data_IF_204954677677
#
_entry.id   IF_204954677677
#
_cell.length_a   1.000
_cell.length_b   1.000
_cell.length_c   1.000
_cell.angle_alpha   90.00
_cell.angle_beta   90.00
_cell.angle_gamma   90.00
#
_symmetry.space_group_name_H-M   'P 1'
#
loop_
_entity.id
_entity.type
_entity.pdbx_description
1 polymer ?
#
# COMPACT_ATOMS: atom_id res chain seq x y z
N UNK A 1 -9.45 3.45 -35.82
CA UNK A 1 -9.29 3.53 -34.72
C UNK A 1 -9.60 2.37 -33.70
N UNK A 2 -10.64 1.45 -34.30
CA UNK A 2 -11.15 0.28 -33.73
C UNK A 2 -10.38 -0.78 -33.68
N UNK A 3 -9.00 -1.28 -34.81
CA UNK A 3 -8.42 -1.91 -34.52
C UNK A 3 -6.75 -1.30 -33.75
N UNK A 4 -6.94 -0.66 -33.69
CA UNK A 4 -5.63 -0.26 -32.69
C UNK A 4 -5.99 -0.33 -31.05
N UNK A 5 -7.21 -0.18 -30.76
CA UNK A 5 -7.89 -0.36 -29.15
C UNK A 5 -7.90 -1.76 -28.78
N UNK A 6 -8.15 -2.62 -29.89
CA UNK A 6 -7.98 -4.27 -29.89
C UNK A 6 -6.91 -4.91 -29.98
N UNK A 7 -5.81 -4.26 -30.32
CA UNK A 7 -4.13 -4.56 -30.05
C UNK A 7 -3.28 -4.23 -28.98
N UNK A 8 -3.98 -3.13 -28.38
CA UNK A 8 -3.77 -2.52 -27.20
C UNK A 8 -4.11 -2.94 -25.57
N UNK A 9 -3.44 -4.28 -25.28
CA UNK A 9 -3.69 -4.68 -23.80
C UNK A 9 -3.21 -4.03 -22.75
N UNK A 10 -1.97 -3.30 -23.02
CA UNK A 10 -1.19 -2.44 -21.84
C UNK A 10 -1.95 -1.36 -21.43
N UNK A 11 -2.20 -0.65 -20.32
CA UNK A 11 -2.99 0.00 -19.70
C UNK A 11 -2.57 1.24 -19.46
N UNK A 12 -0.82 1.33 -19.66
CA UNK A 12 0.00 2.29 -19.64
C UNK A 12 -0.06 3.50 -21.51
N UNK A 13 -0.35 2.06 -21.99
CA UNK A 13 0.02 2.46 -24.07
C UNK A 13 -1.45 3.18 -23.88
N UNK A 14 -2.41 2.25 -23.49
CA UNK A 14 -3.92 3.45 -23.55
C UNK A 14 -3.98 4.62 -22.67
N UNK A 15 -2.98 4.96 -21.47
CA UNK A 15 -3.25 5.84 -20.86
C UNK A 15 -2.35 7.03 -22.06
N UNK A 16 -1.36 6.61 -22.51
CA UNK A 16 -0.31 6.93 -23.40
C UNK A 16 -1.11 7.71 -24.53
N UNK A 17 -1.74 6.62 -25.05
CA UNK A 17 -2.48 7.57 -26.20
C UNK A 17 -3.69 8.02 -26.18
N UNK A 18 -4.45 8.31 -24.97
CA UNK A 18 -5.38 9.15 -24.85
C UNK A 18 -4.79 10.36 -24.81
N UNK A 19 -3.44 11.03 -24.00
CA UNK A 19 -2.72 12.13 -23.60
C UNK A 19 -2.24 12.66 -25.38
N UNK A 20 -1.70 11.80 -26.32
CA UNK A 20 -1.04 11.89 -27.22
C UNK A 20 -1.74 12.51 -27.94
N UNK A 21 -3.42 12.03 -27.97
CA UNK A 21 -4.48 12.72 -28.88
C UNK A 21 -4.53 13.72 -28.87
N UNK A 22 -4.16 14.36 -27.34
CA UNK A 22 -4.67 16.28 -26.78
C UNK A 22 -3.05 16.73 -27.24
N UNK A 23 -2.26 15.96 -26.74
CA UNK A 23 -1.22 17.10 -26.98
C UNK A 23 -0.50 16.92 -28.58
N UNK A 24 0.07 16.17 -29.11
CA UNK A 24 0.16 16.14 -30.33
C UNK A 24 -0.93 16.38 -31.58
N UNK A 25 -1.92 15.66 -31.57
CA UNK A 25 -3.09 16.10 -32.50
C UNK A 25 -3.87 17.04 -32.14
N UNK A 26 -3.91 17.70 -30.70
CA UNK A 26 -4.62 18.80 -30.87
C UNK A 26 -6.31 18.66 -30.30
N UNK A 27 -6.73 17.58 -30.44
CA UNK A 27 -8.14 16.96 -30.37
C UNK A 27 -8.92 17.18 -28.80
N UNK A 28 -10.32 17.76 -28.97
CA UNK A 28 -11.15 17.96 -28.09
C UNK A 28 -10.86 17.00 -26.79
N UNK A 29 -10.67 17.34 -25.21
CA UNK A 29 -11.02 16.38 -23.89
C UNK A 29 -12.04 15.62 -24.21
N UNK A 30 -13.46 16.51 -24.62
CA UNK A 30 -14.62 15.69 -24.54
C UNK A 30 -14.25 14.43 -25.80
N UNK A 31 -13.91 14.90 -26.59
CA UNK A 31 -13.64 13.94 -27.79
C UNK A 31 -13.00 12.64 -27.81
N UNK A 32 -12.01 13.07 -27.31
CA UNK A 32 -11.27 11.76 -26.67
C UNK A 32 -11.89 11.08 -25.19
N UNK A 33 -12.26 11.65 -24.48
CA UNK A 33 -12.92 11.03 -23.09
C UNK A 33 -14.48 10.03 -23.65
N UNK A 34 -14.95 11.11 -24.68
CA UNK A 34 -16.22 9.63 -25.45
C UNK A 34 -15.95 8.57 -26.09
N UNK A 35 -14.61 8.69 -26.60
CA UNK A 35 -14.42 7.95 -27.76
C UNK A 35 -13.46 6.61 -27.38
N UNK A 36 -12.64 6.99 -25.62
CA UNK A 36 -12.26 6.09 -24.91
C UNK A 36 -13.08 5.28 -24.03
N UNK A 37 -14.19 5.58 -23.52
CA UNK A 37 -15.22 5.86 -22.51
C UNK A 37 -14.14 6.16 -21.37
N UNK A 38 -13.85 7.40 -20.78
CA UNK A 38 -13.11 7.66 -19.70
C UNK A 38 -13.62 8.79 -19.11
N UNK A 39 -13.71 9.06 -17.99
CA UNK A 39 -14.00 10.39 -17.34
C UNK A 39 -13.07 11.42 -17.54
N UNK A 40 -13.36 12.90 -17.66
CA UNK A 40 -12.74 13.56 -18.17
C UNK A 40 -11.34 13.89 -16.50
N UNK A 41 -11.75 13.12 -15.30
CA UNK A 41 -11.31 13.05 -14.40
C UNK A 41 -9.84 12.62 -14.55
N UNK A 42 -10.45 11.33 -14.84
CA UNK A 42 -9.30 10.57 -15.60
C UNK A 42 -7.41 11.20 -16.89
N UNK A 43 -8.39 11.67 -17.45
CA UNK A 43 -7.56 12.49 -18.84
C UNK A 43 -6.81 13.08 -17.77
N UNK A 44 -7.87 14.27 -17.08
CA UNK A 44 -6.83 14.77 -16.59
C UNK A 44 -5.39 14.58 -15.50
N UNK A 45 -6.10 13.53 -14.74
CA UNK A 45 -5.43 12.61 -13.51
C UNK A 45 -4.09 12.31 -14.32
N UNK A 46 -3.87 11.47 -15.84
CA UNK A 46 -3.07 11.03 -16.30
C UNK A 46 -2.15 12.13 -17.31
N UNK A 47 -2.72 13.00 -17.63
CA UNK A 47 -2.29 13.89 -17.96
C UNK A 47 -1.00 14.69 -17.08
N UNK A 48 -1.75 15.06 -15.98
CA UNK A 48 -0.55 15.60 -14.72
C UNK A 48 0.21 14.54 -14.56
N UNK A 49 0.28 13.55 -14.36
CA UNK A 49 1.29 12.56 -13.73
C UNK A 49 2.08 12.03 -14.99
N UNK A 50 1.94 12.31 -16.12
CA UNK A 50 2.67 12.08 -17.95
C UNK A 50 3.62 13.66 -17.75
N UNK A 51 3.38 14.40 -17.32
CA UNK A 51 3.76 16.08 -17.06
C UNK A 51 4.93 15.63 -15.73
N UNK A 52 4.52 15.26 -14.49
CA UNK A 52 5.29 15.13 -13.81
C UNK A 52 6.73 14.26 -14.03
N UNK A 53 6.54 12.99 -14.77
CA UNK A 53 7.25 12.12 -14.88
C UNK A 53 7.34 11.07 -16.00
N UNK A 54 6.65 11.56 -17.08
CA UNK A 54 6.56 10.76 -18.22
C UNK A 54 5.57 9.80 -18.55
N UNK A 55 6.05 8.87 -19.45
CA UNK A 55 5.32 7.27 -19.45
C UNK A 55 5.79 6.44 -17.86
N UNK A 56 6.73 6.75 -17.12
CA UNK A 56 6.62 6.36 -15.75
C UNK A 56 5.52 6.55 -14.90
N UNK A 57 5.38 7.48 -14.66
CA UNK A 57 4.18 7.80 -13.99
C UNK A 57 2.44 7.69 -14.28
N UNK A 58 2.45 6.83 -15.35
CA UNK A 58 1.16 6.37 -15.78
C UNK A 58 1.18 4.96 -15.84
N UNK A 59 2.06 4.21 -14.63
CA UNK A 59 2.01 2.86 -13.84
C UNK A 59 1.07 2.77 -12.96
N UNK A 60 0.31 1.76 -12.59
CA UNK A 60 -0.42 1.95 -11.59
C UNK A 60 0.46 2.01 -10.23
N UNK A 61 -0.28 2.97 -9.50
CA UNK A 61 0.76 3.00 -8.24
C UNK A 61 0.24 1.97 -7.39
N UNK A 62 1.04 1.05 -6.33
CA UNK A 62 0.82 0.31 -5.53
C UNK A 62 -0.47 0.90 -4.59
N UNK A 63 -2.12 -0.22 -5.00
CA UNK A 63 -3.09 -0.40 -3.59
C UNK A 63 -2.39 -0.28 -2.80
N UNK A 64 -2.92 0.30 -1.29
CA UNK A 64 -2.37 -0.09 0.36
C UNK A 64 -1.96 0.94 1.17
N UNK A 65 -2.63 0.67 2.27
CA UNK A 65 -1.72 1.77 3.18
C UNK A 65 -0.28 1.83 2.73
N UNK A 66 -0.02 3.36 3.07
CA UNK A 66 1.25 4.07 2.51
C UNK A 66 1.75 4.82 3.80
N UNK A 67 1.69 4.53 4.94
CA UNK A 67 1.69 4.92 6.47
C UNK A 67 2.30 3.19 6.69
N UNK A 68 3.40 3.08 7.59
CA UNK A 68 3.59 2.07 8.24
C UNK A 68 2.82 1.55 8.89
N UNK A 69 2.13 0.48 9.35
CA UNK A 69 1.49 0.27 10.11
C UNK A 69 1.99 0.66 11.74
N UNK A 70 1.12 0.54 12.71
CA UNK A 70 1.14 1.08 14.18
C UNK A 70 1.99 0.02 14.38
N UNK A 71 2.19 -0.96 14.01
CA UNK A 71 2.80 -2.00 13.80
C UNK A 71 4.65 -0.86 13.82
N UNK A 72 5.14 -0.65 13.85
CA UNK A 72 6.81 -0.47 13.69
C UNK A 72 7.56 -1.56 14.08
N UNK A 73 8.83 -1.44 13.63
CA UNK A 73 9.94 -2.63 13.78
C UNK A 73 10.42 -2.45 15.26
N UNK A 74 10.47 -1.56 15.38
CA UNK A 74 10.90 -1.07 17.17
C UNK A 74 10.01 -1.65 17.99
N UNK A 75 8.29 -1.32 17.99
CA UNK A 75 7.28 -1.69 18.93
C UNK A 75 7.43 -3.75 18.29
N UNK A 76 7.41 -4.18 17.29
CA UNK A 76 7.74 -5.50 16.99
C UNK A 76 8.91 -6.52 18.23
N UNK A 77 10.12 -4.97 17.76
CA UNK A 77 11.22 -5.73 18.46
C UNK A 77 11.32 -5.66 19.98
N UNK A 78 11.02 -4.72 20.96
CA UNK A 78 10.55 -4.88 21.88
C UNK A 78 9.30 -5.74 22.27
N UNK A 79 8.30 -6.14 21.81
CA UNK A 79 7.33 -7.17 22.51
C UNK A 79 7.90 -8.26 22.64
N UNK A 80 8.95 -8.34 21.65
CA UNK A 80 10.23 -10.20 21.68
C UNK A 80 10.69 -10.10 22.54
N UNK A 81 11.42 -8.82 22.87
CA UNK A 81 12.19 -8.95 23.68
C UNK A 81 11.74 -9.15 25.21
N UNK A 82 11.10 -8.21 25.19
CA UNK A 82 10.11 -8.88 26.69
C UNK A 82 9.74 -10.22 26.89
N UNK A 83 8.95 -10.86 25.71
CA UNK A 83 8.80 -12.30 25.89
C UNK A 83 10.01 -13.26 26.07
N UNK A 84 10.85 -12.40 25.62
CA UNK A 84 12.23 -13.51 25.76
C UNK A 84 12.58 -13.31 27.52
N UNK A 85 12.79 -11.95 27.84
CA UNK A 85 12.97 -11.36 29.12
C UNK A 85 12.66 -12.33 30.21
N UNK A 86 10.85 -12.33 29.83
CA UNK A 86 9.91 -12.89 30.77
C UNK A 86 9.10 -13.99 30.17
N UNK A 87 9.36 -14.97 29.97
CA UNK A 87 8.32 -15.71 29.61
C UNK A 87 6.73 -16.08 29.74
N UNK A 88 7.08 -16.06 31.46
CA UNK A 88 5.80 -16.31 32.05
C UNK A 88 4.22 -15.28 31.53
N UNK A 89 5.20 -13.76 31.44
CA UNK A 89 4.27 -12.69 31.40
C UNK A 89 3.16 -12.81 30.44
N UNK A 90 2.03 -12.27 30.76
CA UNK A 90 0.51 -13.06 29.68
C UNK A 90 0.37 -11.64 28.64
N UNK A 91 -0.29 -11.32 27.53
CA UNK A 91 -0.34 -10.47 26.89
C UNK A 91 -0.84 -8.93 26.98
N UNK A 92 -1.73 -9.22 28.37
CA UNK A 92 -1.72 -8.12 28.95
C UNK A 92 -0.66 -7.20 29.77
N UNK A 93 -0.09 -7.98 30.46
CA UNK A 93 1.05 -7.82 31.35
C UNK A 93 2.07 -6.77 30.39
N UNK A 94 2.20 -7.64 29.48
CA UNK A 94 3.22 -6.71 28.26
C UNK A 94 2.85 -6.31 27.84
N UNK A 95 1.64 -5.48 27.27
CA UNK A 95 1.07 -4.10 26.97
C UNK A 95 1.13 -3.41 27.81
N UNK A 96 0.95 -3.48 29.32
CA UNK A 96 0.64 -2.77 30.41
C UNK A 96 2.07 -1.87 30.75
N UNK A 97 3.05 -2.77 30.54
CA UNK A 97 4.36 -2.13 30.35
C UNK A 97 5.27 -1.88 29.62
N UNK A 98 4.76 -2.02 28.21
CA UNK A 98 5.05 -1.05 27.17
C UNK A 98 4.38 0.27 27.21
N UNK A 99 2.71 0.14 27.55
CA UNK A 99 2.36 1.50 27.87
C UNK A 99 3.09 2.30 28.93
N UNK A 100 3.60 1.35 29.84
CA UNK A 100 5.12 2.45 31.30
C UNK A 100 5.64 2.94 30.79
N UNK A 101 6.28 2.35 29.05
CA UNK A 101 7.40 2.60 28.32
C UNK A 101 7.13 4.01 27.35
N UNK A 102 5.74 4.61 27.19
CA UNK A 102 5.78 5.25 26.65
C UNK A 102 5.43 4.97 24.80
N UNK A 103 5.05 3.54 24.75
CA UNK A 103 4.86 2.72 23.80
C UNK A 103 3.05 2.13 23.88
N UNK A 104 2.22 3.19 23.48
CA UNK A 104 1.06 2.51 23.32
C UNK A 104 0.69 1.54 22.56
N UNK A 105 0.42 0.52 23.27
CA UNK A 105 0.62 -1.44 21.89
C UNK A 105 -1.02 -1.81 23.02
N UNK A 106 -1.67 -2.52 21.94
CA UNK A 106 -2.79 -2.87 22.85
C UNK A 106 -2.73 -4.39 22.80
N UNK A 107 -3.34 -5.37 23.91
CA UNK A 107 -3.05 -6.31 24.02
C UNK A 107 -3.16 -7.42 22.51
N UNK A 108 -4.01 -6.86 21.87
CA UNK A 108 -4.13 -7.77 20.81
C UNK A 108 -3.16 -7.04 19.67
N UNK A 109 -2.10 -6.32 19.74
CA UNK A 109 -1.16 -6.21 19.56
C UNK A 109 0.02 -7.24 19.53
N UNK A 110 0.14 -6.64 20.88
CA UNK A 110 1.12 -7.73 21.73
C UNK A 110 0.94 -8.91 20.79
N UNK A 111 -0.91 -10.05 21.01
CA UNK A 111 -0.95 -11.01 20.33
C UNK A 111 -0.34 -11.58 19.24
N UNK A 112 -0.68 -10.52 18.41
CA UNK A 112 -0.49 -10.59 16.81
C UNK A 112 1.07 -10.73 16.94
N UNK A 113 1.38 -9.97 17.30
CA UNK A 113 3.12 -10.26 16.81
C UNK A 113 3.90 -11.08 17.51
N UNK A 114 3.49 -11.31 18.69
CA UNK A 114 3.72 -13.32 19.27
C UNK A 114 3.23 -14.48 18.42
N UNK A 115 2.26 -14.33 17.85
CA UNK A 115 1.80 -15.25 17.07
C UNK A 115 2.45 -15.41 16.02
N UNK A 116 2.80 -14.00 15.04
CA UNK A 116 3.44 -14.20 14.14
C UNK A 116 5.19 -14.77 13.73
N UNK A 117 5.34 -14.38 15.12
CA UNK A 117 7.13 -14.83 15.45
C UNK A 117 7.04 -16.30 16.20
N UNK A 118 5.94 -16.99 16.27
CA UNK A 118 5.82 -18.17 16.64
C UNK A 118 6.40 -18.66 18.17
N UNK A 119 6.18 -17.07 18.54
CA UNK A 119 6.19 -17.28 20.54
C UNK A 119 5.08 -17.39 21.33
N UNK A 120 4.45 -18.22 20.65
CA UNK A 120 2.75 -18.36 21.85
C UNK A 120 2.43 -18.88 22.81
N UNK A 121 2.34 -19.27 24.01
CA UNK A 121 2.44 -20.27 24.87
C UNK A 121 2.39 -21.83 24.38
N UNK A 122 1.51 -21.90 23.34
CA UNK A 122 1.43 -23.46 22.47
C UNK A 122 2.93 -23.94 22.20
N UNK A 123 3.37 -23.12 21.59
CA UNK A 123 4.73 -23.85 21.47
C UNK A 123 6.44 -23.90 22.42
N UNK A 124 6.19 -22.85 23.57
CA UNK A 124 7.48 -22.70 24.45
C UNK A 124 7.73 -23.98 25.27
N UNK A 125 6.55 -24.71 24.87
CA UNK A 125 6.58 -26.43 26.11
C UNK A 125 7.84 -28.00 25.25
N UNK A 126 8.26 -26.86 24.50
CA UNK A 126 9.43 -27.87 24.11
C UNK A 126 10.77 -26.89 23.76
N UNK A 127 11.26 -26.82 24.95
CA UNK A 127 12.69 -26.74 25.16
C UNK A 127 13.51 -26.77 26.83
#
# INVERSE_FOLDING_TARGET
MEKIKDFIRDKVQVRYEVIRQREIEGKRVKDICKEWKISKTSFYLWQERFRKGGVEELKDKKRGPKSPSKRTKETESRIISKKFAFPEKNIFEISDELKEEGIDVSPRTVARTLSSHLLSKKKLKIM
#
